data_IF_390595721579
#
_entry.id   IF_390595721579
#
_cell.length_a   1.000
_cell.length_b   1.000
_cell.length_c   1.000
_cell.angle_alpha   90.00
_cell.angle_beta   90.00
_cell.angle_gamma   90.00
#
_symmetry.space_group_name_H-M   'P 1'
#
loop_
_entity.id
_entity.type
_entity.pdbx_description
1 polymer ?
#
# COMPACT_ATOMS: atom_id res chain seq x y z
N UNK A 1 -7.74 26.94 -32.30
CA UNK A 1 -8.62 25.37 -31.96
C UNK A 1 -7.50 24.19 -31.77
N UNK A 2 -7.31 24.02 -30.79
CA UNK A 2 -6.43 23.08 -29.96
C UNK A 2 -7.06 21.63 -30.41
N UNK A 3 -5.85 21.29 -31.18
CA UNK A 3 -6.35 19.62 -31.91
C UNK A 3 -5.92 18.80 -30.15
N UNK A 4 -6.96 17.98 -29.90
CA UNK A 4 -7.07 16.90 -28.72
C UNK A 4 -5.70 16.12 -29.54
N UNK A 5 -4.30 15.45 -29.00
CA UNK A 5 -3.17 14.20 -29.25
C UNK A 5 -3.76 13.96 -28.45
N UNK A 6 -4.94 12.37 -28.99
CA UNK A 6 -4.91 10.93 -27.85
C UNK A 6 -3.36 9.98 -28.23
N UNK A 7 -3.39 10.50 -26.64
CA UNK A 7 -2.39 9.35 -26.55
C UNK A 7 -3.08 7.92 -25.96
N UNK A 8 -3.21 6.65 -26.98
CA UNK A 8 -3.62 5.34 -26.62
C UNK A 8 -2.21 5.36 -26.36
N UNK A 9 -1.56 5.16 -25.65
CA UNK A 9 -0.43 4.17 -25.37
C UNK A 9 -1.06 2.28 -25.29
N UNK A 10 -0.83 1.44 -25.97
CA UNK A 10 -0.91 -0.04 -26.34
C UNK A 10 0.43 -0.39 -25.29
N UNK A 11 0.06 -0.66 -24.51
CA UNK A 11 1.08 -1.51 -23.87
C UNK A 11 1.46 -3.30 -24.11
N UNK A 12 2.06 -3.28 -24.81
CA UNK A 12 2.31 -5.01 -25.22
C UNK A 12 3.22 -5.63 -24.10
N UNK A 13 2.94 -6.83 -23.92
CA UNK A 13 3.29 -7.63 -23.33
C UNK A 13 4.28 -8.84 -24.30
N UNK A 14 5.83 -9.17 -23.67
CA UNK A 14 6.60 -9.56 -24.31
C UNK A 14 7.51 -10.36 -23.08
N UNK A 15 7.81 -11.29 -24.12
CA UNK A 15 9.01 -12.24 -23.07
C UNK A 15 10.44 -11.83 -22.91
N UNK A 16 11.23 -12.40 -22.77
CA UNK A 16 12.33 -11.70 -22.62
C UNK A 16 13.48 -11.90 -23.66
N UNK A 17 12.75 -12.89 -24.71
CA UNK A 17 13.33 -12.98 -26.07
C UNK A 17 12.55 -11.86 -26.96
N UNK A 18 11.60 -10.32 -26.58
CA UNK A 18 10.96 -9.92 -27.16
C UNK A 18 9.74 -10.32 -27.77
N UNK A 19 9.37 -11.43 -27.49
CA UNK A 19 7.83 -12.44 -28.74
C UNK A 19 6.38 -11.61 -27.74
N UNK A 20 5.58 -11.19 -28.86
CA UNK A 20 4.40 -10.80 -27.50
C UNK A 20 3.64 -12.00 -27.32
N UNK A 21 3.53 -11.80 -26.25
CA UNK A 21 2.35 -13.02 -25.17
C UNK A 21 1.16 -12.80 -25.18
N UNK A 22 0.18 -13.15 -26.06
CA UNK A 22 -1.18 -12.40 -26.09
C UNK A 22 -1.91 -13.94 -25.18
N UNK A 23 -1.87 -14.54 -25.06
CA UNK A 23 -2.46 -15.73 -23.95
C UNK A 23 -2.27 -15.11 -22.53
N UNK A 24 -3.23 -15.51 -21.93
CA UNK A 24 -3.23 -15.05 -20.36
C UNK A 24 -2.69 -16.02 -19.69
N UNK A 25 -2.25 -17.56 -19.66
CA UNK A 25 -1.13 -18.09 -19.35
C UNK A 25 0.28 -18.22 -19.21
N UNK A 26 0.47 -17.17 -21.02
CA UNK A 26 1.85 -17.19 -21.16
C UNK A 26 2.22 -15.51 -20.33
N UNK A 27 1.22 -14.85 -20.06
CA UNK A 27 1.64 -13.81 -19.22
C UNK A 27 1.89 -14.22 -18.24
N UNK A 28 0.70 -15.16 -17.30
CA UNK A 28 1.43 -15.64 -16.30
C UNK A 28 2.23 -15.84 -15.85
N UNK A 29 2.53 -17.08 -16.63
CA UNK A 29 3.83 -17.38 -16.39
C UNK A 29 5.24 -16.82 -16.46
N UNK A 30 5.63 -15.42 -17.59
CA UNK A 30 6.53 -15.00 -17.17
C UNK A 30 6.35 -13.46 -16.66
N UNK A 31 5.07 -13.30 -15.71
CA UNK A 31 5.36 -12.56 -14.37
C UNK A 31 5.34 -13.50 -13.41
N UNK A 32 5.25 -15.05 -13.25
CA UNK A 32 6.06 -15.34 -11.96
C UNK A 32 7.33 -15.52 -12.71
N UNK A 33 8.12 -15.65 -13.91
CA UNK A 33 9.64 -15.74 -13.43
C UNK A 33 10.42 -14.09 -13.59
N UNK A 34 9.72 -13.35 -13.52
CA UNK A 34 10.13 -11.92 -13.16
C UNK A 34 10.15 -12.01 -11.74
N UNK A 35 9.13 -12.32 -11.06
CA UNK A 35 9.19 -12.47 -9.53
C UNK A 35 10.11 -13.10 -9.18
N UNK A 36 10.58 -14.78 -9.51
CA UNK A 36 11.52 -15.72 -9.28
C UNK A 36 12.72 -14.66 -9.85
N UNK A 37 13.32 -13.96 -10.45
CA UNK A 37 14.46 -13.37 -11.06
C UNK A 37 14.47 -12.26 -10.09
N UNK A 38 13.37 -11.78 -9.70
CA UNK A 38 13.62 -10.37 -8.89
C UNK A 38 14.01 -10.69 -7.48
N UNK A 39 13.42 -11.52 -6.66
CA UNK A 39 14.06 -12.57 -5.44
C UNK A 39 14.84 -13.59 -5.02
N UNK A 40 15.57 -14.06 -6.24
CA UNK A 40 16.62 -14.66 -6.59
C UNK A 40 17.66 -14.08 -5.97
N UNK A 41 18.11 -12.92 -6.52
CA UNK A 41 19.28 -12.00 -5.12
C UNK A 41 19.50 -11.59 -3.78
N UNK A 42 19.17 -13.32 -3.32
CA UNK A 42 19.24 -13.07 -1.82
C UNK A 42 20.27 -12.90 -1.63
N UNK A 43 20.97 -11.93 -1.64
CA UNK A 43 22.46 -10.96 -1.15
C UNK A 43 21.45 -10.35 0.49
N UNK A 44 21.08 -11.58 1.39
CA UNK A 44 20.98 -11.04 2.80
C UNK A 44 20.01 -10.12 2.62
N UNK A 45 18.58 -10.13 2.56
CA UNK A 45 17.49 -9.47 3.02
C UNK A 45 17.60 -10.41 4.70
N UNK A 46 17.89 -9.97 5.53
CA UNK A 46 18.13 -10.05 7.17
C UNK A 46 17.25 -9.28 7.08
N UNK A 47 15.35 -9.95 7.18
CA UNK A 47 14.36 -9.29 7.84
C UNK A 47 15.31 -9.59 8.95
N UNK A 48 15.30 -8.00 9.90
CA UNK A 48 15.41 -8.47 11.21
C UNK A 48 14.43 -8.64 12.23
N UNK A 49 14.16 -9.65 12.67
CA UNK A 49 13.08 -10.06 13.27
C UNK A 49 12.07 -8.52 13.89
N UNK A 50 11.02 -8.35 14.55
CA UNK A 50 10.20 -7.15 14.38
C UNK A 50 10.52 -7.17 16.08
N UNK A 51 10.80 -8.26 16.54
CA UNK A 51 10.89 -8.45 18.11
C UNK A 51 12.58 -7.75 18.42
N UNK A 52 13.68 -7.70 18.01
CA UNK A 52 14.72 -7.14 17.85
C UNK A 52 14.67 -5.73 17.46
N UNK A 53 13.89 -4.86 17.45
CA UNK A 53 14.00 -3.57 16.83
C UNK A 53 14.46 -2.66 18.07
N UNK A 54 16.18 -2.06 18.44
CA UNK A 54 16.93 -1.67 19.38
C UNK A 54 15.52 -0.41 19.35
N UNK A 55 15.34 0.27 21.05
CA UNK A 55 14.46 1.47 21.24
C UNK A 55 14.69 2.59 19.95
N UNK A 56 16.37 2.72 19.68
CA UNK A 56 16.58 3.33 19.21
C UNK A 56 15.81 4.14 18.01
N UNK A 57 15.96 2.46 17.32
CA UNK A 57 15.54 2.39 15.73
C UNK A 57 14.13 2.40 15.79
N UNK A 58 12.96 2.40 16.91
CA UNK A 58 11.68 2.44 16.80
C UNK A 58 10.93 3.77 16.42
N UNK A 59 10.62 4.37 15.63
CA UNK A 59 10.39 4.98 15.13
C UNK A 59 9.45 6.07 15.94
N UNK A 60 9.41 7.34 16.16
CA UNK A 60 8.35 8.51 16.73
C UNK A 60 7.11 8.02 16.59
N UNK A 61 6.42 8.94 17.32
CA UNK A 61 4.63 8.98 16.99
C UNK A 61 4.85 9.22 15.94
N UNK A 62 3.33 8.97 15.43
CA UNK A 62 2.79 9.43 13.97
C UNK A 62 2.70 10.86 14.50
N UNK A 63 3.47 12.10 13.70
CA UNK A 63 2.93 13.92 13.84
C UNK A 63 1.28 13.94 13.52
N UNK A 64 0.87 14.62 14.53
CA UNK A 64 -0.90 15.20 13.76
C UNK A 64 -0.75 15.95 12.21
N UNK A 65 0.63 16.51 11.66
CA UNK A 65 0.47 17.00 10.71
C UNK A 65 0.45 15.68 9.91
N UNK A 66 1.09 14.94 10.04
CA UNK A 66 1.08 13.57 8.69
C UNK A 66 -0.45 12.94 8.65
N UNK A 67 -1.10 12.88 9.87
CA UNK A 67 -2.01 12.26 10.35
C UNK A 67 -3.27 13.28 9.47
N UNK A 68 -2.79 14.13 9.50
CA UNK A 68 -4.17 15.07 8.90
C UNK A 68 -4.00 15.15 7.66
N UNK A 69 -2.65 15.17 6.83
CA UNK A 69 -2.44 14.88 5.44
C UNK A 69 -2.74 13.66 4.97
N UNK A 70 -2.74 12.75 5.49
CA UNK A 70 -2.94 11.46 5.49
C UNK A 70 -4.40 10.92 5.48
N UNK A 71 -5.27 11.97 6.56
CA UNK A 71 -7.09 12.19 6.64
C UNK A 71 -7.45 13.09 5.03
N UNK A 72 -6.67 14.05 4.70
CA UNK A 72 -6.61 14.94 3.62
C UNK A 72 -6.70 14.34 2.15
N UNK A 73 -5.89 12.80 2.03
CA UNK A 73 -5.35 12.78 0.83
C UNK A 73 -6.20 10.94 0.85
N UNK A 74 -6.98 10.80 1.56
CA UNK A 74 -8.45 9.77 1.11
C UNK A 74 -9.24 10.11 0.23
N UNK A 75 -8.83 8.91 -0.60
CA UNK A 75 -9.70 8.84 -2.15
C UNK A 75 -11.20 8.87 -1.67
N UNK A 76 -12.17 9.08 -2.40
CA UNK A 76 -13.72 9.12 -2.73
C UNK A 76 -13.91 7.74 -3.24
N UNK A 77 -14.98 7.16 -2.93
CA UNK A 77 -15.46 6.30 -3.69
C UNK A 77 -14.85 5.21 -4.07
N UNK A 78 -14.30 4.92 -2.52
CA UNK A 78 -13.19 3.23 -2.73
C UNK A 78 -14.43 2.20 -2.17
N UNK A 79 -14.14 1.01 -2.84
CA UNK A 79 -14.92 -0.16 -2.24
C UNK A 79 -14.83 -0.16 -0.57
N UNK A 80 -16.33 -0.25 0.13
CA UNK A 80 -16.15 -0.35 1.29
C UNK A 80 -15.25 -1.40 2.29
N UNK A 81 -14.39 -1.43 3.41
CA UNK A 81 -14.38 -2.00 4.11
C UNK A 81 -15.29 -3.53 4.61
N UNK A 82 -14.69 -4.00 5.29
CA UNK A 82 -15.55 -5.33 6.12
C UNK A 82 -16.49 -4.56 7.22
N UNK A 83 -16.36 -3.57 7.59
CA UNK A 83 -17.11 -2.97 8.47
C UNK A 83 -18.08 -1.86 8.00
N UNK A 84 -18.27 -1.73 6.51
CA UNK A 84 -18.85 -1.29 6.12
C UNK A 84 -18.62 0.38 5.81
N UNK A 85 -18.03 0.91 6.23
CA UNK A 85 -17.51 1.82 6.54
C UNK A 85 -17.02 2.76 5.21
N UNK A 86 -17.14 4.30 5.04
CA UNK A 86 -17.14 4.78 4.00
C UNK A 86 -15.36 5.83 3.98
N UNK A 87 -15.09 5.73 3.20
CA UNK A 87 -13.24 6.75 3.45
C UNK A 87 -13.87 8.04 3.64
N UNK A 88 -15.08 8.52 3.18
CA UNK A 88 -15.39 9.99 2.84
C UNK A 88 -16.60 10.28 4.51
N UNK A 89 -16.48 9.13 5.24
CA UNK A 89 -16.98 9.43 6.30
C UNK A 89 -16.24 9.51 7.21
N UNK A 90 -14.76 8.94 7.44
CA UNK A 90 -13.95 9.34 8.25
C UNK A 90 -12.90 10.67 7.62
N UNK A 91 -12.97 11.00 6.59
CA UNK A 91 -12.32 11.93 5.54
C UNK A 91 -13.11 13.51 6.35
N UNK A 92 -14.41 13.19 6.41
CA UNK A 92 -15.24 14.52 6.83
C UNK A 92 -15.62 14.50 8.52
N UNK A 93 -15.26 13.54 9.02
CA UNK A 93 -15.76 13.24 10.53
C UNK A 93 -15.26 14.96 11.25
N UNK A 94 -15.42 14.83 12.55
CA UNK A 94 -15.40 16.06 13.52
C UNK A 94 -14.21 15.88 14.09
N UNK A 95 -13.81 16.98 14.96
CA UNK A 95 -12.13 16.87 15.42
C UNK A 95 -12.21 15.87 16.95
N UNK A 96 -13.28 15.55 17.28
CA UNK A 96 -13.06 14.76 18.28
C UNK A 96 -12.67 13.12 18.16
N UNK A 97 -13.68 13.24 17.07
CA UNK A 97 -13.26 11.72 15.97
C UNK A 97 -11.83 11.54 15.77
N UNK A 98 -11.35 12.70 14.55
CA UNK A 98 -10.32 12.77 14.48
C UNK A 98 -9.11 12.66 15.90
N UNK A 99 -9.14 13.26 16.79
CA UNK A 99 -8.72 13.05 17.23
C UNK A 99 -8.30 11.63 18.08
N UNK A 100 -9.28 10.87 18.39
CA UNK A 100 -9.42 9.66 18.98
C UNK A 100 -8.61 8.42 17.43
N UNK A 101 -9.39 9.30 16.32
CA UNK A 101 -8.31 8.17 15.68
C UNK A 101 -7.01 8.18 15.37
N UNK A 102 -6.67 9.54 15.87
CA UNK A 102 -4.96 9.81 15.04
C UNK A 102 -4.25 9.20 16.77
N UNK A 103 -5.34 8.99 18.05
CA UNK A 103 -4.32 7.95 19.23
C UNK A 103 -4.35 6.65 18.90
N UNK A 104 -5.75 5.93 18.01
CA UNK A 104 -5.55 4.75 17.79
C UNK A 104 -4.31 4.22 16.63
N UNK A 105 -4.23 5.15 15.72
CA UNK A 105 -3.35 5.10 14.62
C UNK A 105 -2.02 5.16 15.75
N UNK A 106 -1.61 5.58 16.41
CA UNK A 106 -0.56 5.84 17.33
C UNK A 106 -0.01 4.79 18.22
N UNK A 107 -1.47 4.27 19.00
CA UNK A 107 -1.18 2.77 19.42
C UNK A 107 -0.47 2.00 18.60
N UNK A 108 -1.29 1.51 17.52
CA UNK A 108 -0.90 0.57 16.66
C UNK A 108 0.58 0.63 16.05
N UNK A 109 0.53 1.64 15.58
CA UNK A 109 1.86 2.28 15.42
C UNK A 109 3.15 1.71 16.12
N UNK A 110 3.10 2.35 17.30
CA UNK A 110 4.00 2.13 18.49
C UNK A 110 4.33 0.74 19.13
N UNK A 111 2.90 -0.13 19.34
CA UNK A 111 2.73 -1.30 19.59
C UNK A 111 3.43 -2.27 18.79
N UNK A 112 3.66 -1.59 17.57
CA UNK A 112 3.58 -3.03 16.35
C UNK A 112 2.07 -4.52 16.60
N UNK A 113 1.03 -3.87 17.19
CA UNK A 113 -0.02 -4.51 16.70
C UNK A 113 -0.90 -4.48 16.12
N UNK A 114 -1.61 -4.93 15.39
CA UNK A 114 -2.75 -4.75 14.58
C UNK A 114 -3.68 -5.23 15.72
N UNK A 115 -5.20 -4.91 15.10
CA UNK A 115 -6.10 -5.47 15.57
C UNK A 115 -6.97 -6.87 15.28
N UNK A 116 -7.21 -7.66 16.08
CA UNK A 116 -7.45 -9.53 16.00
C UNK A 116 -7.99 -9.61 14.18
N UNK A 117 -8.82 -8.84 14.07
CA UNK A 117 -9.12 -8.84 12.56
C UNK A 117 -8.55 -9.16 11.49
N UNK A 118 -6.98 -8.20 11.22
CA UNK A 118 -5.80 -8.48 10.65
C UNK A 118 -4.73 -9.56 10.88
N UNK A 119 -5.19 -10.35 12.16
CA UNK A 119 -4.19 -11.49 12.12
C UNK A 119 -4.58 -12.68 11.47
N UNK A 120 -3.48 -13.48 10.36
CA UNK A 120 -3.32 -14.29 9.67
C UNK A 120 -4.04 -15.81 10.47
#
# INVERSE_FOLDING_TARGET
>A
MNRFQNNNRIYYFVNKNGELLLEADQRAKRWKEYLEELYEDNSTMIFEEEDNVDEDDKGDYILQAEFDHAMDSLKNNKAYGVDEIPAELLKYTDVVVKKELYKICNEIYLKGRTISDFEK
#
